data_IF_141248042569
#
_entry.id   IF_141248042569
#
_cell.length_a   1.000
_cell.length_b   1.000
_cell.length_c   1.000
_cell.angle_alpha   90.00
_cell.angle_beta   90.00
_cell.angle_gamma   90.00
#
_symmetry.space_group_name_H-M   'P 1'
#
loop_
_entity.id
_entity.type
_entity.pdbx_description
1 polymer ?
#
# COMPACT_ATOMS: atom_id res chain seq x y z
N UNK A 1 -3.46 -4.69 0.39
CA UNK A 1 -1.34 -4.85 0.38
C UNK A 1 -1.62 -5.96 1.28
N UNK A 2 -1.14 -7.15 0.52
CA UNK A 2 -1.27 -8.44 0.67
C UNK A 2 -0.15 -8.87 1.30
N UNK A 3 0.72 -8.80 1.05
CA UNK A 3 2.15 -8.83 1.96
C UNK A 3 1.74 -9.03 3.38
N UNK A 4 1.73 -10.40 4.00
CA UNK A 4 1.34 -10.20 5.41
C UNK A 4 0.49 -11.39 5.99
N UNK A 5 -0.46 -11.68 4.87
CA UNK A 5 -1.59 -12.81 5.20
C UNK A 5 -0.99 -13.92 4.54
N UNK A 6 -0.01 -14.12 3.84
CA UNK A 6 0.62 -15.58 3.21
C UNK A 6 1.64 -15.66 4.52
N UNK A 7 2.04 -16.61 4.94
CA UNK A 7 3.06 -17.17 5.61
C UNK A 7 4.47 -17.30 4.78
N UNK A 8 4.64 -17.42 3.29
CA UNK A 8 5.46 -17.56 2.67
C UNK A 8 6.24 -15.61 2.37
N UNK A 9 5.85 -14.97 2.67
CA UNK A 9 5.42 -14.00 2.65
C UNK A 9 6.60 -12.84 4.05
N UNK A 10 6.05 -13.61 4.94
CA UNK A 10 6.87 -13.71 6.31
C UNK A 10 8.33 -14.57 6.13
N UNK A 11 8.42 -15.58 5.85
CA UNK A 11 10.13 -16.25 5.29
C UNK A 11 10.63 -15.28 4.28
N UNK A 12 9.75 -14.82 3.30
CA UNK A 12 10.51 -13.54 2.26
C UNK A 12 11.14 -12.80 3.05
N UNK A 13 10.51 -11.66 4.19
CA UNK A 13 10.56 -11.11 4.84
C UNK A 13 11.67 -11.38 5.41
N UNK A 14 12.04 -12.05 6.18
CA UNK A 14 12.93 -12.77 7.27
C UNK A 14 14.17 -13.38 6.61
N UNK A 15 14.22 -13.45 5.24
CA UNK A 15 15.48 -13.66 4.19
C UNK A 15 15.55 -12.57 3.65
N UNK A 16 15.14 -11.04 4.09
CA UNK A 16 15.87 -9.86 2.92
C UNK A 16 15.81 -10.33 2.21
N UNK A 17 14.90 -11.07 1.40
CA UNK A 17 14.10 -11.27 -0.40
C UNK A 17 13.42 -10.07 -0.90
N UNK A 18 13.04 -9.29 -0.13
CA UNK A 18 11.96 -7.89 -0.71
C UNK A 18 12.74 -6.64 0.34
N UNK A 19 12.92 -5.64 -0.45
CA UNK A 19 12.66 -4.17 0.47
C UNK A 19 11.33 -3.62 0.34
N UNK A 20 11.85 -2.46 1.97
CA UNK A 20 10.76 -1.81 2.44
C UNK A 20 10.85 -0.10 1.83
N UNK A 21 9.83 0.26 2.08
CA UNK A 21 9.88 1.52 1.69
C UNK A 21 8.79 2.36 2.00
N UNK A 22 8.96 3.31 2.93
CA UNK A 22 7.76 4.22 2.87
C UNK A 22 7.16 4.97 1.81
N UNK A 23 6.22 5.63 1.26
CA UNK A 23 5.82 6.07 0.12
C UNK A 23 4.79 7.28 0.44
N UNK A 24 4.49 8.14 -0.09
CA UNK A 24 3.45 9.45 0.11
C UNK A 24 3.13 9.15 -1.05
N UNK A 25 1.77 9.57 -0.87
CA UNK A 25 0.54 9.54 -2.27
C UNK A 25 -0.61 10.06 -1.48
N UNK A 26 -1.31 10.42 -2.91
CA UNK A 26 -2.97 10.99 -2.62
C UNK A 26 -2.58 12.31 -1.57
N UNK A 27 -1.95 13.00 -1.80
CA UNK A 27 -1.14 14.04 -0.88
C UNK A 27 -0.80 14.37 0.30
N UNK A 28 -1.21 14.27 1.45
CA UNK A 28 -0.89 13.48 2.63
C UNK A 28 0.11 12.52 3.16
N UNK A 29 -1.08 11.54 2.93
CA UNK A 29 -1.18 9.80 3.15
C UNK A 29 -0.05 9.34 2.72
N UNK A 30 0.43 8.48 3.69
CA UNK A 30 1.75 7.44 3.62
C UNK A 30 1.57 6.01 3.83
N UNK A 31 1.79 4.86 2.96
CA UNK A 31 2.18 3.99 3.35
C UNK A 31 3.13 2.99 2.81
N UNK A 32 3.67 1.72 3.82
CA UNK A 32 4.74 1.49 3.95
C UNK A 32 4.30 0.22 2.77
N UNK A 33 5.45 0.09 1.64
CA UNK A 33 5.61 -1.17 0.88
C UNK A 33 6.74 -1.72 0.51
N UNK A 34 6.41 -2.92 0.24
CA UNK A 34 7.62 -3.68 -0.56
C UNK A 34 8.06 -3.28 -1.72
N UNK A 35 9.16 -4.05 -2.44
CA UNK A 35 9.23 -3.92 -3.68
C UNK A 35 8.46 -4.61 -4.82
N UNK A 36 7.65 -5.46 -4.42
CA UNK A 36 6.43 -6.24 -4.95
C UNK A 36 5.12 -5.78 -4.76
N UNK A 37 4.45 -5.28 -3.58
CA UNK A 37 3.46 -4.75 -3.60
C UNK A 37 3.04 -2.97 -3.75
N UNK A 38 4.58 -2.26 -4.69
CA UNK A 38 4.55 -1.24 -5.02
C UNK A 38 3.84 -1.36 -6.39
N UNK A 39 4.31 -2.69 -7.46
CA UNK A 39 4.37 -3.06 -8.50
C UNK A 39 2.59 -3.43 -8.17
N UNK A 40 2.28 -3.81 -7.33
CA UNK A 40 0.91 -4.44 -7.02
C UNK A 40 -0.03 -2.74 -7.02
N UNK A 41 0.03 -2.18 -6.00
CA UNK A 41 -0.84 -1.00 -5.84
C UNK A 41 -0.45 -0.32 -7.27
N UNK A 42 0.26 -0.47 -8.06
CA UNK A 42 -0.03 0.46 -9.38
C UNK A 42 -1.24 0.14 -10.10
N UNK A 43 -1.02 -1.22 -9.93
CA UNK A 43 -2.43 -1.96 -10.45
C UNK A 43 -4.00 -2.38 -9.99
N UNK A 44 -4.08 -1.18 -8.98
CA UNK A 44 -5.56 -0.87 -8.30
C UNK A 44 -6.19 -0.17 -9.69
N UNK A 45 -7.31 -0.32 -9.53
CA UNK A 45 -8.45 0.49 -10.42
C UNK A 45 -8.59 1.75 -9.62
N UNK A 46 -8.06 2.90 -10.03
CA UNK A 46 -8.72 4.45 -9.61
C UNK A 46 -9.51 4.89 -8.46
N UNK A 47 -10.57 4.28 -8.95
CA UNK A 47 -11.83 4.10 -8.58
C UNK A 47 -11.71 3.24 -7.04
N UNK A 48 -10.58 2.42 -6.46
CA UNK A 48 -10.99 1.97 -5.38
C UNK A 48 -10.59 2.60 -4.51
N UNK A 49 -9.68 3.94 -4.52
CA UNK A 49 -9.32 5.29 -3.75
C UNK A 49 -10.18 6.59 -4.13
N UNK A 50 -11.58 6.50 -4.68
CA UNK A 50 -12.59 7.66 -5.14
C UNK A 50 -11.37 8.07 -6.22
N UNK A 51 -10.27 7.97 -6.51
CA UNK A 51 -10.03 8.79 -7.85
C UNK A 51 -10.96 8.26 -9.28
N UNK A 52 -10.69 9.54 -9.83
CA UNK A 52 -11.10 9.38 -11.66
C UNK A 52 -11.23 7.99 -12.36
N UNK A 53 -11.96 7.84 -12.87
CA UNK A 53 -11.26 6.64 -14.10
C UNK A 53 -10.01 7.48 -15.09
N UNK A 54 -8.69 6.94 -14.89
CA UNK A 54 -7.68 6.96 -15.81
C UNK A 54 -6.57 7.70 -14.96
N UNK A 55 -7.11 8.09 -13.75
CA UNK A 55 -5.73 8.49 -13.24
C UNK A 55 -4.84 7.35 -13.11
N UNK A 56 -3.37 7.67 -13.02
CA UNK A 56 -2.49 6.80 -12.98
C UNK A 56 -2.01 6.93 -11.43
N UNK A 57 -1.68 5.77 -10.66
CA UNK A 57 -1.79 5.30 -9.51
C UNK A 57 -0.54 4.51 -9.40
N UNK A 58 0.07 4.72 -8.00
CA UNK A 58 1.33 4.28 -8.06
C UNK A 58 2.54 4.56 -8.69
N UNK A 59 3.96 3.89 -9.36
CA UNK A 59 5.08 4.01 -10.15
C UNK A 59 4.82 4.98 -11.89
N UNK A 60 5.45 5.87 -11.52
CA UNK A 60 5.30 6.76 -12.20
C UNK A 60 3.93 7.66 -12.13
N UNK A 61 3.22 7.80 -10.83
CA UNK A 61 1.99 8.54 -10.81
C UNK A 61 2.11 9.86 -10.11
N UNK A 62 1.76 11.19 -10.37
CA UNK A 62 2.44 12.50 -9.89
C UNK A 62 2.25 12.31 -8.29
N UNK A 63 1.57 11.79 -7.52
CA UNK A 63 1.62 12.08 -5.98
C UNK A 63 2.57 10.85 -5.34
N UNK A 64 3.25 10.39 -6.65
CA UNK A 64 4.15 9.23 -5.69
C UNK A 64 5.95 9.36 -5.34
N UNK A 65 5.58 9.53 -4.09
CA UNK A 65 6.94 10.24 -3.23
C UNK A 65 7.83 8.97 -2.76
N UNK A 66 9.07 8.72 -3.08
CA UNK A 66 9.59 8.06 -2.00
C UNK A 66 10.28 9.14 -0.58
N UNK A 67 9.98 8.50 0.38
CA UNK A 67 10.31 9.28 1.64
C UNK A 67 11.21 8.34 2.22
N UNK A 68 11.62 7.22 2.69
CA UNK A 68 12.54 6.43 3.23
C UNK A 68 12.33 5.09 3.17
N UNK A 69 13.70 4.53 2.66
CA UNK A 69 13.76 2.80 2.86
C UNK A 69 13.70 2.91 4.06
N UNK A 70 13.29 1.74 4.83
CA UNK A 70 12.81 0.69 6.03
C UNK A 70 13.40 -0.30 6.25
N UNK A 71 13.58 -0.64 7.27
CA UNK A 71 14.18 -2.57 7.50
C UNK A 71 12.71 -3.33 7.30
N UNK A 72 12.82 -4.54 7.14
CA UNK A 72 11.64 -5.59 7.30
C UNK A 72 11.10 -5.17 8.47
N UNK A 73 9.90 -4.99 8.92
CA UNK A 73 9.07 -5.48 10.36
C UNK A 73 8.19 -6.18 10.01
N UNK A 74 8.11 -7.89 10.65
CA UNK A 74 7.35 -8.68 10.70
C UNK A 74 6.83 -8.66 12.50
N UNK A 75 5.73 -8.58 12.59
CA UNK A 75 4.59 -8.31 13.38
C UNK A 75 3.36 -8.75 13.34
N UNK A 76 2.33 -9.09 14.52
CA UNK A 76 1.06 -9.34 14.47
C UNK A 76 0.73 -7.99 14.35
N UNK A 77 -0.44 -8.09 13.11
CA UNK A 77 -1.77 -7.25 12.76
C UNK A 77 -2.52 -7.45 12.76
N UNK A 78 -4.09 -6.85 12.39
CA UNK A 78 -4.81 -7.17 11.81
C UNK A 78 -5.06 -7.21 10.07
N UNK A 79 -6.17 -7.66 10.32
CA UNK A 79 -6.30 -8.60 8.89
C UNK A 79 -8.10 -8.98 8.99
N UNK A 80 -8.80 -8.19 7.71
CA UNK A 80 -9.97 -8.42 7.40
C UNK A 80 -9.92 -9.96 6.95
N UNK A 81 -10.91 -10.51 6.84
CA UNK A 81 -10.74 -11.97 7.30
C UNK A 81 -11.73 -12.38 6.02
N UNK A 82 -12.39 -11.59 5.35
CA UNK A 82 -12.89 -11.78 3.21
C UNK A 82 -11.80 -11.22 2.72
N UNK A 83 -11.29 -9.68 2.75
CA UNK A 83 -10.36 -9.64 1.65
C UNK A 83 -8.77 -9.92 1.95
N UNK A 84 -8.17 -10.67 3.23
CA UNK A 84 -7.03 -10.45 2.82
C UNK A 84 -5.80 -8.89 3.88
N UNK A 85 -6.67 -7.98 3.13
CA UNK A 85 -5.96 -6.75 3.34
C UNK A 85 -5.91 -6.91 5.20
N UNK A 86 -4.33 -5.58 5.54
CA UNK A 86 -4.35 -5.45 6.63
C UNK A 86 -5.40 -4.32 7.40
N UNK A 87 -5.66 -4.47 8.18
CA UNK A 87 -6.77 -3.06 8.51
C UNK A 87 -5.83 -1.89 8.04
N UNK A 88 -4.71 -1.59 9.07
CA UNK A 88 -3.86 -0.25 8.40
C UNK A 88 -3.99 0.09 6.81
N UNK A 89 -3.92 -0.90 5.73
CA UNK A 89 -4.48 -0.69 4.14
C UNK A 89 -5.77 -0.06 4.13
N UNK A 90 -6.83 -0.68 4.59
CA UNK A 90 -8.19 -0.25 4.87
C UNK A 90 -8.44 0.76 4.94
N UNK A 91 -8.11 1.12 6.42
CA UNK A 91 -7.99 2.83 7.05
C UNK A 91 -7.28 3.29 5.69
N UNK A 92 -6.26 3.33 5.17
CA UNK A 92 -5.80 4.01 4.61
C UNK A 92 -6.46 3.84 3.23
N UNK A 93 -6.95 3.27 2.23
CA UNK A 93 -8.45 3.13 1.56
C UNK A 93 -9.19 4.36 1.81
N UNK A 94 -9.85 4.15 2.72
CA UNK A 94 -10.83 5.54 3.26
C UNK A 94 -10.66 6.52 3.72
N UNK A 95 -9.35 6.91 4.30
CA UNK A 95 -9.00 8.08 4.47
C UNK A 95 -8.85 8.45 2.80
N UNK A 96 -8.00 8.21 1.83
CA UNK A 96 -7.80 8.66 0.43
C UNK A 96 -9.55 8.98 -0.07
N UNK A 97 -10.69 7.82 -0.33
CA UNK A 97 -11.45 8.14 -0.51
C UNK A 97 -12.78 9.40 -0.36
N UNK A 98 -12.27 10.15 1.35
CA UNK A 98 -12.45 11.04 2.05
C UNK A 98 -12.02 11.94 1.63
N UNK A 99 -10.62 12.17 1.32
CA UNK A 99 -9.74 12.95 0.55
C UNK A 99 -10.37 13.48 -0.69
N UNK A 100 -10.87 11.98 -1.55
CA UNK A 100 -10.83 12.54 -2.72
C UNK A 100 -12.93 13.06 -2.77
N UNK A 101 -13.46 12.48 -1.97
CA UNK A 101 -14.93 13.19 -2.04
C UNK A 101 -15.36 14.39 -1.47
N UNK A 102 -14.30 15.30 -1.06
CA UNK A 102 -14.18 16.46 -0.45
C UNK A 102 -12.93 17.76 -1.73
N UNK A 103 -12.57 16.86 -2.42
CA UNK A 103 -11.91 17.70 -3.75
C UNK A 103 -12.66 17.75 -4.95
#
# INVERSE_FOLDING_TARGET
MDCGHDPMEVVHAQKGRHTYAEYRVFGALSLVLCNFCQVDFTSYAPAYFGLPSGTQIGLGGRDWQLIREMPATVRKDKCCASCGHRLSFLEFVLQAREIHAMA
#
